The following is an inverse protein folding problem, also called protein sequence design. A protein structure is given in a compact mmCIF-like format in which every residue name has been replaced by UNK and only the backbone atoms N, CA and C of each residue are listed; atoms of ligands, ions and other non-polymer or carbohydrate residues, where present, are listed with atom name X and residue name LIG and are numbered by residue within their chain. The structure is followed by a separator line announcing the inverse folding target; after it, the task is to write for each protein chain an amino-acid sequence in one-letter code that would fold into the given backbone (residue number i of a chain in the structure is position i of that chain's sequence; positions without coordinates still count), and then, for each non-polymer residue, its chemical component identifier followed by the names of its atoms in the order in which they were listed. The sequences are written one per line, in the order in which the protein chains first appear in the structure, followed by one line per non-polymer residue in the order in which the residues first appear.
data_IF_626988724023
#
_entry.id   IF_626988724023
#
_cell.length_a   1.000
_cell.length_b   1.000
_cell.length_c   1.000
_cell.angle_alpha   90.00
_cell.angle_beta   90.00
_cell.angle_gamma   90.00
#
_symmetry.space_group_name_H-M   'P 1'
#
loop_
_entity.id
_entity.type
_entity.pdbx_description
1 polymer ?
#
# COMPACT_ATOMS: atom_id res chain seq x y z
N UNK A 1 2.02 13.18 21.20
CA UNK A 1 3.30 13.38 20.56
C UNK A 1 4.64 13.40 21.54
N UNK A 2 4.68 14.78 21.75
CA UNK A 2 5.52 15.16 22.79
C UNK A 2 5.64 14.40 23.56
N UNK A 3 4.86 14.43 25.02
CA UNK A 3 4.56 13.23 25.83
C UNK A 3 4.94 12.33 25.74
N UNK A 4 4.71 11.17 24.31
CA UNK A 4 5.11 9.85 24.11
C UNK A 4 6.54 10.29 24.26
N UNK A 5 7.03 11.05 23.42
CA UNK A 5 8.74 11.28 23.85
C UNK A 5 9.18 11.01 24.65
N UNK A 6 8.86 12.10 25.61
CA UNK A 6 9.48 12.11 27.12
C UNK A 6 8.87 11.41 28.10
N UNK A 7 7.78 10.19 27.68
CA UNK A 7 7.64 8.95 28.10
C UNK A 7 9.16 8.33 27.66
N UNK A 8 9.31 7.98 26.74
CA UNK A 8 10.60 7.20 26.10
C UNK A 8 11.25 7.17 26.94
N UNK A 9 12.15 8.34 26.66
CA UNK A 9 13.46 9.22 27.49
C UNK A 9 13.13 8.83 29.04
N UNK A 10 11.88 9.17 29.77
CA UNK A 10 12.18 9.26 31.50
C UNK A 10 12.49 7.79 32.08
N UNK A 11 11.47 6.98 30.97
CA UNK A 11 11.56 5.45 31.36
C UNK A 11 12.60 4.80 31.19
N UNK A 12 13.63 5.38 30.10
CA UNK A 12 14.78 4.78 29.56
C UNK A 12 14.17 3.24 28.47
N UNK A 13 13.22 3.75 28.15
CA UNK A 13 12.43 2.84 26.73
C UNK A 13 13.58 2.58 25.47
N UNK A 14 14.62 1.31 25.46
CA UNK A 14 15.52 1.51 24.63
C UNK A 14 15.26 1.44 22.98
N UNK A 15 14.13 0.11 23.26
CA UNK A 15 13.59 0.47 21.22
C UNK A 15 11.76 0.42 21.96
N UNK A 16 11.26 0.58 20.61
CA UNK A 16 9.93 0.08 20.69
C UNK A 16 9.86 -1.14 19.38
N UNK A 17 9.58 -2.42 19.78
CA UNK A 17 9.98 -3.11 19.08
C UNK A 17 8.13 -3.90 18.70
N UNK A 18 7.83 -4.24 17.45
CA UNK A 18 6.80 -4.17 16.84
C UNK A 18 6.42 -6.09 17.46
N UNK A 19 5.19 -6.16 17.95
CA UNK A 19 4.74 -7.90 18.29
C UNK A 19 3.77 -8.36 16.97
N UNK A 20 3.99 -9.24 16.81
CA UNK A 20 3.49 -10.41 15.78
C UNK A 20 1.80 -10.81 16.43
N UNK A 21 0.88 -10.84 15.50
CA UNK A 21 -0.72 -11.69 15.89
C UNK A 21 -1.10 -11.51 14.36
N UNK A 22 -1.06 -12.70 14.45
CA UNK A 22 -1.63 -13.21 12.96
C UNK A 22 -3.12 -13.00 12.54
N UNK A 23 -3.90 -12.35 13.95
CA UNK A 23 -5.18 -11.80 13.75
C UNK A 23 -5.47 -10.47 13.15
N UNK A 24 -4.18 -9.99 13.10
CA UNK A 24 -4.20 -8.50 12.52
C UNK A 24 -3.92 -8.67 11.23
N UNK A 25 -4.23 -7.40 10.47
CA UNK A 25 -4.00 -7.26 8.67
C UNK A 25 -2.64 -8.01 7.86
N UNK A 26 -1.73 -6.62 8.62
CA UNK A 26 -0.32 -6.72 8.82
C UNK A 26 0.43 -7.62 9.38
N UNK A 27 -0.04 -7.67 10.88
CA UNK A 27 0.18 -9.50 11.22
C UNK A 27 0.97 -8.52 12.57
N UNK A 28 1.49 -7.58 12.12
CA UNK A 28 2.19 -6.78 13.10
C UNK A 28 1.79 -5.65 14.02
N UNK A 29 2.26 -5.23 15.25
CA UNK A 29 1.60 -3.81 16.02
C UNK A 29 2.65 -3.54 17.30
N UNK A 30 2.37 -2.37 17.52
CA UNK A 30 3.38 -1.45 18.58
C UNK A 30 2.52 -1.42 19.71
N UNK A 31 2.40 -2.75 20.76
CA UNK A 31 1.83 -1.88 22.17
C UNK A 31 1.39 -1.42 22.80
N UNK A 32 2.97 -0.57 23.23
CA UNK A 32 3.08 0.32 23.65
C UNK A 32 2.72 1.60 23.17
N UNK A 33 2.60 1.88 21.47
CA UNK A 33 2.35 2.81 21.12
C UNK A 33 0.46 3.14 21.04
N UNK A 34 0.33 2.06 20.84
CA UNK A 34 -1.17 1.57 20.82
C UNK A 34 -1.86 1.71 22.17
N UNK A 35 -0.90 1.38 23.12
CA UNK A 35 -1.82 1.84 24.27
C UNK A 35 -1.74 3.50 25.04
N UNK A 36 -0.39 3.97 24.32
CA UNK A 36 -0.28 5.33 24.96
C UNK A 36 -1.34 6.32 23.83
N UNK A 37 -1.30 6.16 23.05
CA UNK A 37 -2.15 6.88 22.07
C UNK A 37 -3.57 6.32 22.07
N UNK A 38 -4.26 5.26 22.40
CA UNK A 38 -5.56 4.82 22.28
C UNK A 38 -5.76 4.48 20.76
N UNK A 39 -4.88 4.15 20.06
CA UNK A 39 -5.36 3.86 18.88
C UNK A 39 -5.30 2.51 18.26
N UNK A 40 -6.00 2.28 17.03
CA UNK A 40 -5.62 0.88 16.56
C UNK A 40 -4.25 0.55 16.15
N UNK A 41 -4.05 -1.10 15.62
CA UNK A 41 -2.44 -1.89 15.73
C UNK A 41 -1.79 -0.96 14.20
N UNK A 42 -3.13 -0.30 13.30
CA UNK A 42 -2.43 0.38 11.82
C UNK A 42 -2.20 1.69 11.90
N UNK A 43 -3.09 2.86 13.06
CA UNK A 43 -2.34 3.58 13.23
C UNK A 43 -1.06 4.30 14.04
N UNK A 44 -0.89 2.88 15.21
CA UNK A 44 1.12 2.33 15.34
C UNK A 44 1.77 2.87 14.56
N UNK A 45 1.58 1.85 13.50
CA UNK A 45 2.69 1.99 12.34
C UNK A 45 2.83 3.19 11.97
N UNK A 46 2.17 4.32 11.49
CA UNK A 46 1.98 5.31 11.05
C UNK A 46 2.69 6.58 12.16
N UNK A 47 1.95 6.47 13.13
CA UNK A 47 2.73 7.08 14.01
C UNK A 47 3.95 7.39 14.80
N UNK A 48 4.35 6.11 14.38
CA UNK A 48 6.17 5.75 14.48
C UNK A 48 6.99 6.34 13.42
N UNK A 49 6.23 6.36 12.06
CA UNK A 49 6.55 6.29 10.63
C UNK A 49 6.82 7.91 10.98
N UNK A 50 6.00 8.43 11.14
CA UNK A 50 6.15 9.77 11.70
C UNK A 50 7.41 10.87 12.46
N UNK A 51 7.28 9.90 13.46
CA UNK A 51 8.70 10.04 14.66
C UNK A 51 9.96 10.08 13.74
N UNK A 52 9.81 8.82 12.93
CA UNK A 52 11.27 8.52 12.07
C UNK A 52 11.38 9.40 11.07
N UNK A 53 10.39 9.80 10.06
CA UNK A 53 10.40 10.92 8.87
C UNK A 53 11.09 12.39 10.09
N UNK A 54 10.37 12.46 10.83
CA UNK A 54 11.14 13.69 11.47
C UNK A 54 12.25 13.95 12.36
N UNK A 55 12.89 13.09 12.20
CA UNK A 55 13.98 12.51 12.82
C UNK A 55 13.97 12.77 14.21
N UNK A 56 12.97 11.83 14.76
CA UNK A 56 12.35 11.77 15.92
C UNK A 56 12.76 10.69 16.68
N UNK A 57 12.94 9.70 15.90
CA UNK A 57 13.33 8.15 16.38
C UNK A 57 13.96 7.79 15.03
N UNK A 58 15.00 7.13 15.09
CA UNK A 58 16.11 6.27 14.32
C UNK A 58 14.94 4.63 14.07
N UNK A 59 15.11 4.36 13.28
CA UNK A 59 14.61 2.87 12.95
C UNK A 59 15.40 1.86 12.58
N UNK A 60 14.90 0.70 12.78
CA UNK A 60 15.67 -0.22 12.49
C UNK A 60 14.67 -1.58 11.54
N UNK A 61 15.15 -2.13 10.36
CA UNK A 61 14.25 -2.76 9.70
C UNK A 61 14.29 -4.30 10.58
N UNK A 62 13.00 -4.88 11.08
CA UNK A 62 13.03 -6.31 11.92
C UNK A 62 12.89 -7.48 10.59
N UNK A 63 11.61 -6.95 10.00
CA UNK A 63 11.31 -7.93 8.99
C UNK A 63 10.59 -7.28 7.75
N UNK A 64 10.30 -8.31 6.84
CA UNK A 64 9.80 -7.75 5.51
C UNK A 64 8.53 -9.15 5.01
N UNK A 65 7.16 -8.46 5.17
CA UNK A 65 6.20 -8.86 4.80
C UNK A 65 5.63 -8.83 3.54
N UNK A 66 4.85 -10.26 3.08
CA UNK A 66 4.10 -10.13 1.99
C UNK A 66 2.51 -9.54 1.60
N UNK A 67 2.18 -8.62 1.81
CA UNK A 67 0.61 -8.67 2.47
C UNK A 67 -0.19 -8.60 0.54
N UNK A 68 -1.48 -8.94 0.82
CA UNK A 68 -2.44 -9.55 -0.17
C UNK A 68 -2.64 -8.19 -1.01
N UNK A 69 -2.31 -8.01 -2.12
CA UNK A 69 -2.37 -6.36 -3.08
C UNK A 69 -4.02 -6.10 -3.02
N UNK A 70 -5.12 -7.40 -2.61
CA UNK A 70 -6.56 -7.21 -2.64
C UNK A 70 -6.96 -6.74 -1.43
N UNK A 71 -6.88 -7.22 -0.19
CA UNK A 71 -7.17 -6.69 0.91
C UNK A 71 -5.88 -6.97 1.96
N UNK A 72 -4.79 -6.16 1.65
CA UNK A 72 -3.47 -6.18 2.77
C UNK A 72 -3.74 -6.46 3.96
N UNK A 73 -3.99 -7.82 4.11
CA UNK A 73 -3.34 -9.22 4.57
C UNK A 73 -2.19 -9.56 3.96
N UNK A 74 -1.76 -10.22 5.64
CA UNK A 74 -0.15 -10.74 5.33
C UNK A 74 -0.36 -12.26 5.76
N UNK A 75 -1.59 -12.72 5.50
CA UNK A 75 -1.92 -14.60 5.37
C UNK A 75 -2.02 -14.77 3.88
N UNK A 76 -0.85 -14.56 3.01
CA UNK A 76 -0.52 -14.72 1.67
C UNK A 76 0.47 -16.38 1.77
N UNK A 77 0.01 -16.97 1.21
CA UNK A 77 0.80 -18.35 0.32
C UNK A 77 1.48 -18.64 -0.93
N UNK A 78 2.41 -18.61 -1.03
CA UNK A 78 3.35 -18.86 -2.20
C UNK A 78 3.27 -20.10 -2.79
N UNK A 79 2.66 -20.03 -4.16
CA UNK A 79 2.64 -21.84 -4.44
C UNK A 79 3.44 -22.09 -5.68
N UNK A 80 3.91 -22.97 -6.50
CA UNK A 80 4.20 -23.35 -7.44
C UNK A 80 3.23 -24.12 -8.30
N UNK A 81 3.43 -23.38 -9.07
CA UNK A 81 2.15 -23.93 -10.26
C UNK A 81 2.46 -24.10 -11.72
N UNK A 82 1.46 -25.13 -12.04
CA UNK A 82 1.40 -25.45 -13.94
C UNK A 82 2.28 -23.75 -14.53
N UNK A 83 3.15 -23.66 -15.44
CA UNK A 83 3.44 -22.56 -16.17
C UNK A 83 2.31 -22.59 -17.22
N UNK A 84 1.54 -23.65 -17.96
CA UNK A 84 0.49 -23.39 -18.48
C UNK A 84 -0.73 -23.50 -18.03
N UNK A 85 -1.13 -23.54 -17.01
CA UNK A 85 -2.60 -23.69 -16.29
C UNK A 85 -2.46 -23.21 -15.32
N UNK A 86 -2.00 -22.81 -14.15
CA UNK A 86 -1.54 -22.49 -13.03
C UNK A 86 -2.07 -23.53 -12.18
N UNK A 87 -2.04 -25.08 -12.64
CA UNK A 87 -2.57 -25.63 -11.79
C UNK A 87 -1.33 -26.14 -10.70
N UNK A 88 -1.77 -26.34 -9.28
CA UNK A 88 -0.60 -26.79 -7.72
C UNK A 88 -0.22 -28.42 -8.14
N UNK A 89 -2.09 -29.20 -9.07
CA UNK A 89 -1.49 -30.84 -9.18
C UNK A 89 -0.20 -31.00 -10.49
N UNK A 90 0.93 -31.19 -9.73
CA UNK A 90 2.16 -31.67 -10.99
C UNK A 90 2.97 -32.79 -9.98
N UNK A 91 3.81 -33.18 -10.58
CA UNK A 91 4.47 -34.43 -9.86
C UNK A 91 6.05 -34.32 -10.96
N UNK A 92 7.46 -34.62 -10.38
CA UNK A 92 8.57 -34.56 -10.94
C UNK A 92 8.15 -36.18 -11.60
N UNK A 93 8.72 -35.76 -12.94
CA UNK A 93 8.77 -36.58 -13.87
C UNK A 93 10.55 -36.49 -14.70
N UNK A 94 10.71 -37.87 -14.60
CA UNK A 94 11.99 -38.04 -15.50
C UNK A 94 11.62 -37.91 -17.17
N UNK A 95 11.92 -37.04 -17.61
CA UNK A 95 11.66 -37.51 -19.29
C UNK A 95 12.75 -37.40 -19.82
N UNK A 96 12.71 -37.99 -21.10
CA UNK A 96 13.77 -38.54 -22.58
C UNK A 96 13.17 -37.39 -23.68
N UNK A 97 14.35 -36.56 -23.67
CA UNK A 97 14.28 -36.09 -25.36
C UNK A 97 14.86 -37.14 -26.58
N UNK A 98 14.55 -37.32 -27.38
CA UNK A 98 15.11 -38.36 -28.37
C UNK A 98 15.65 -37.50 -29.51
N UNK A 99 16.97 -37.42 -29.69
CA UNK A 99 17.29 -36.84 -30.69
C UNK A 99 17.48 -37.06 -32.11
N UNK A 100 16.56 -38.00 -32.38
CA UNK A 100 16.87 -38.34 -33.74
C UNK A 100 15.43 -38.29 -34.30
N UNK A 101 14.31 -38.08 -33.74
CA UNK A 101 13.14 -37.74 -34.00
C UNK A 101 12.01 -36.65 -33.07
N UNK A 102 12.59 -35.87 -31.55
CA UNK A 102 12.56 -34.58 -31.47
C UNK A 102 11.03 -35.32 -30.53
N UNK A 103 11.15 -36.53 -29.69
CA UNK A 103 9.94 -36.91 -29.08
C UNK A 103 10.38 -37.07 -27.70
N UNK A 104 9.65 -35.83 -26.85
CA UNK A 104 9.75 -35.95 -25.37
C UNK A 104 8.68 -36.49 -24.86
N UNK A 105 8.76 -37.28 -24.02
CA UNK A 105 7.92 -38.27 -23.58
C UNK A 105 8.77 -38.81 -21.87
N UNK A 106 7.78 -39.04 -20.80
CA UNK A 106 8.30 -39.75 -19.24
C UNK A 106 8.93 -41.16 -19.74
N UNK A 107 10.26 -41.19 -19.14
CA UNK A 107 10.76 -42.27 -19.09
C UNK A 107 10.40 -43.89 -19.39
N UNK A 108 9.29 -43.99 -18.54
CA UNK A 108 8.08 -45.08 -18.61
C UNK A 108 7.74 -45.20 -19.63
N UNK A 109 7.72 -44.07 -20.81
CA UNK A 109 6.94 -44.39 -22.27
C UNK A 109 8.12 -44.78 -23.25
N UNK A 110 9.37 -45.32 -22.81
CA UNK A 110 10.71 -45.55 -23.58
C UNK A 110 10.98 -46.91 -23.19
N UNK A 111 10.78 -47.28 -21.68
CA UNK A 111 11.08 -48.35 -21.34
C UNK A 111 9.92 -49.96 -21.50
N UNK A 112 10.45 -50.69 -22.34
CA UNK A 112 10.33 -52.05 -22.50
C UNK A 112 10.45 -53.21 -21.65
N UNK A 113 9.16 -53.02 -20.42
CA UNK A 113 9.32 -54.34 -19.34
C UNK A 113 9.46 -55.09 -19.75
N UNK A 114 9.51 -56.06 -21.07
CA UNK A 114 9.72 -57.46 -21.25
C UNK A 114 10.89 -57.47 -21.44
N UNK A 115 11.65 -56.38 -21.94
CA UNK A 115 13.13 -56.74 -22.63
C UNK A 115 14.09 -55.69 -21.93
N UNK A 116 13.66 -54.84 -20.98
CA UNK A 116 14.64 -53.82 -20.24
C UNK A 116 14.59 -52.68 -20.89
N UNK A 117 14.66 -52.97 -22.60
CA UNK A 117 15.25 -52.17 -23.87
C UNK A 117 14.80 -50.62 -24.02
N UNK A 118 15.16 -49.74 -23.89
CA UNK A 118 14.47 -48.73 -24.11
C UNK A 118 14.42 -48.18 -25.36
N UNK A 119 13.21 -48.01 -25.88
CA UNK A 119 12.61 -47.87 -27.32
C UNK A 119 11.51 -46.35 -27.68
N UNK A 120 12.17 -45.88 -28.42
CA UNK A 120 11.25 -44.57 -28.73
C UNK A 120 10.02 -45.11 -29.26
N UNK A 121 8.75 -44.55 -28.22
CA UNK A 121 7.53 -44.99 -28.94
C UNK A 121 6.77 -43.85 -30.00
N UNK A 122 7.70 -43.10 -30.45
CA UNK A 122 7.21 -42.01 -31.73
C UNK A 122 7.69 -43.10 -33.19
N UNK A 123 9.04 -43.68 -32.77
CA UNK A 123 9.81 -43.97 -34.35
C UNK A 123 10.40 -45.76 -34.52
N UNK A 124 10.23 -46.29 -32.77
CA UNK A 124 10.57 -47.70 -32.67
C UNK A 124 11.81 -47.60 -32.09
N UNK A 125 12.68 -47.03 -32.82
CA UNK A 125 14.17 -46.81 -32.48
C UNK A 125 14.31 -47.09 -31.14
N UNK A 126 15.59 -48.10 -30.76
CA UNK A 126 15.81 -48.46 -29.42
C UNK A 126 17.09 -47.31 -28.86
N UNK A 127 17.28 -46.80 -28.10
CA UNK A 127 17.87 -45.81 -27.26
C UNK A 127 18.75 -46.53 -26.35
N UNK A 128 20.27 -46.32 -27.04
CA UNK A 128 21.53 -46.73 -26.09
C UNK A 128 21.86 -46.00 -25.36
N UNK A 129 22.58 -44.93 -26.20
CA UNK A 129 23.67 -44.23 -25.34
C UNK A 129 23.08 -42.61 -25.10
N UNK A 130 23.01 -42.01 -23.96
CA UNK A 130 22.68 -40.71 -22.83
C UNK A 130 23.85 -39.77 -23.79
N UNK A 131 23.72 -39.07 -23.94
CA UNK A 131 24.23 -37.42 -24.46
C UNK A 131 24.17 -37.57 -26.35
N UNK A 132 24.12 -39.52 -26.37
CA UNK A 132 23.88 -39.18 -28.25
C UNK A 132 22.90 -39.99 -28.88
N UNK A 133 22.14 -40.64 -28.09
CA UNK A 133 20.61 -41.01 -28.57
C UNK A 133 19.41 -40.10 -28.03
N UNK A 134 19.42 -39.84 -26.96
CA UNK A 134 18.62 -38.69 -26.11
C UNK A 134 19.55 -38.34 -24.94
N UNK A 135 18.50 -37.31 -24.17
CA UNK A 135 19.23 -36.39 -22.91
C UNK A 135 18.29 -36.75 -22.12
N UNK A 136 18.51 -36.59 -20.86
CA UNK A 136 17.91 -36.91 -19.60
C UNK A 136 17.79 -35.74 -18.92
N UNK A 137 17.09 -34.23 -18.72
CA UNK A 137 16.90 -33.06 -18.35
C UNK A 137 17.33 -33.34 -16.45
N UNK A 138 17.82 -32.84 -15.76
CA UNK A 138 17.82 -32.92 -14.36
C UNK A 138 16.40 -32.97 -13.46
N UNK A 139 15.65 -31.98 -13.67
CA UNK A 139 14.38 -32.17 -13.33
C UNK A 139 13.44 -31.95 -14.36
N UNK A 140 12.51 -32.21 -14.14
CA UNK A 140 11.24 -32.20 -15.12
C UNK A 140 10.12 -32.35 -14.37
N UNK A 141 8.71 -31.32 -14.37
CA UNK A 141 7.60 -31.41 -14.31
C UNK A 141 6.66 -31.74 -14.99
N UNK A 142 5.60 -33.17 -14.57
CA UNK A 142 4.59 -33.35 -15.58
C UNK A 142 2.90 -32.72 -14.50
N UNK A 143 2.33 -31.77 -15.08
CA UNK A 143 1.38 -31.47 -14.91
C UNK A 143 -0.10 -32.25 -14.97
N UNK A 144 -0.74 -32.84 -13.82
CA UNK A 144 -1.63 -34.18 -13.51
C UNK A 144 -2.77 -33.00 -14.11
N UNK A 145 -2.75 -32.03 -14.46
CA UNK A 145 -4.42 -31.33 -15.20
C UNK A 145 -4.19 -31.09 -16.45
N UNK A 146 -3.06 -30.52 -16.83
CA UNK A 146 -2.91 -30.26 -18.26
C UNK A 146 -1.84 -31.46 -19.21
N UNK A 147 -1.42 -31.96 -18.24
CA UNK A 147 -0.11 -32.68 -19.18
C UNK A 147 0.96 -32.32 -19.81
N UNK A 148 1.08 -30.64 -19.34
CA UNK A 148 1.77 -29.72 -19.49
C UNK A 148 3.65 -30.36 -18.96
N UNK A 149 4.21 -30.77 -19.81
CA UNK A 149 5.94 -30.88 -18.90
C UNK A 149 6.65 -29.19 -19.55
N UNK A 150 7.15 -29.25 -18.02
CA UNK A 150 8.18 -28.27 -17.93
C UNK A 150 8.83 -28.43 -16.75
N UNK A 151 10.40 -27.48 -17.14
CA UNK A 151 11.59 -27.48 -16.21
C UNK A 151 11.44 -26.94 -14.89
N UNK A 152 10.93 -25.67 -15.00
CA UNK A 152 10.27 -24.62 -14.05
C UNK A 152 9.19 -24.36 -13.93
N UNK A 153 8.44 -24.80 -12.84
CA UNK A 153 7.25 -23.59 -12.14
C UNK A 153 7.49 -22.60 -11.72
N UNK A 154 6.17 -21.65 -12.20
CA UNK A 154 5.92 -20.29 -11.99
C UNK A 154 5.27 -20.75 -10.50
N UNK A 155 5.37 -19.47 -9.96
CA UNK A 155 5.21 -18.96 -8.49
C UNK A 155 3.60 -18.14 -8.76
N UNK A 156 2.88 -18.37 -7.97
CA UNK A 156 1.73 -17.84 -7.98
C UNK A 156 1.35 -17.75 -6.34
N UNK A 157 0.30 -16.80 -6.16
CA UNK A 157 -0.21 -16.34 -4.81
C UNK A 157 -1.39 -16.99 -4.55
N UNK A 158 -1.78 -17.17 -3.47
CA UNK A 158 -3.14 -17.39 -2.83
C UNK A 158 -3.84 -16.45 -1.40
N UNK A 159 -4.15 -15.48 -1.32
CA UNK A 159 -4.48 -14.63 0.07
C UNK A 159 -5.23 -16.05 0.70
N UNK A 160 -5.15 -16.35 2.15
CA UNK A 160 -6.37 -16.90 2.73
C UNK A 160 -7.32 -16.06 3.54
N UNK A 161 -7.02 -14.66 3.75
CA UNK A 161 -8.17 -14.53 4.07
C UNK A 161 -9.22 -13.66 2.91
N UNK A 162 -8.77 -13.23 1.67
CA UNK A 162 -9.43 -13.32 1.31
C UNK A 162 -10.12 -14.12 -0.44
N UNK A 163 -9.51 -14.96 -0.38
CA UNK A 163 -9.19 -16.49 -1.56
C UNK A 163 -9.01 -15.46 -2.66
N UNK A 164 -7.87 -14.19 -2.99
CA UNK A 164 -7.67 -13.52 -3.86
C UNK A 164 -6.45 -14.64 -4.79
N UNK A 165 -6.17 -15.06 -5.75
CA UNK A 165 -5.39 -15.57 -6.30
C UNK A 165 -4.55 -14.99 -7.37
N UNK A 166 -3.45 -14.40 -7.43
CA UNK A 166 -2.44 -13.88 -8.31
C UNK A 166 -0.67 -14.28 -9.04
N UNK A 167 -0.52 -13.71 -9.16
CA UNK A 167 0.96 -13.93 -9.89
C UNK A 167 2.18 -13.40 -8.43
N UNK A 168 3.29 -14.07 -7.77
CA UNK A 168 3.30 -13.91 -6.52
C UNK A 168 3.90 -12.38 -6.71
N UNK A 169 4.49 -11.86 -7.61
CA UNK A 169 5.40 -10.52 -8.14
C UNK A 169 3.79 -9.50 -8.36
N UNK A 170 2.84 -9.33 -7.97
CA UNK A 170 1.68 -8.83 -7.14
C UNK A 170 1.23 -8.58 -6.19
N UNK A 171 2.12 -9.44 -4.95
CA UNK A 171 2.27 -9.37 -3.76
C UNK A 171 2.95 -8.21 -3.07
N UNK A 172 2.52 -7.15 -1.96
CA UNK A 172 2.94 -6.11 -1.65
C UNK A 172 3.87 -6.21 -0.80
N UNK A 173 5.34 -6.24 -1.00
CA UNK A 173 6.17 -5.91 0.22
C UNK A 173 5.72 -4.49 0.98
N UNK A 174 5.87 -4.70 2.21
CA UNK A 174 5.53 -4.43 3.36
C UNK A 174 7.37 -4.70 4.73
N UNK A 175 7.47 -2.95 4.83
CA UNK A 175 8.61 -3.11 5.79
C UNK A 175 7.79 -3.11 7.54
N UNK A 176 8.89 -4.14 8.44
CA UNK A 176 8.32 -3.69 9.78
C UNK A 176 10.24 -3.82 10.40
N UNK A 177 9.48 -2.14 10.92
CA UNK A 177 10.62 -1.85 11.75
C UNK A 177 10.51 -1.80 13.17
N UNK A 178 11.68 -1.59 13.78
CA UNK A 178 11.58 -1.26 15.58
C UNK A 178 12.26 0.28 15.71
N UNK A 179 11.84 0.74 16.35
CA UNK A 179 12.62 2.21 16.64
C UNK A 179 13.09 2.39 18.09
N UNK A 180 14.37 3.04 17.79
CA UNK A 180 14.79 4.04 19.22
C UNK A 180 14.83 5.24 19.30
N UNK A 181 15.02 6.09 20.39
CA UNK A 181 15.04 7.32 20.30
C UNK A 181 16.58 7.80 20.21
N UNK A 182 16.97 8.98 19.84
CA UNK A 182 18.29 9.22 19.16
C UNK A 182 18.55 10.69 19.92
N UNK A 183 19.88 11.60 19.53
CA UNK A 183 19.88 12.19 20.02
C UNK A 183 18.80 13.62 19.86
N UNK A 184 18.33 13.95 18.82
CA UNK A 184 16.85 14.63 18.13
C UNK A 184 15.86 14.18 19.44
N UNK A 185 15.68 13.28 19.45
CA UNK A 185 14.28 12.92 21.10
C UNK A 185 14.37 13.96 21.91
N UNK A 186 15.43 14.00 22.86
CA UNK A 186 15.54 14.99 23.47
C UNK A 186 15.59 16.20 23.57
N UNK A 187 16.68 16.75 22.32
CA UNK A 187 16.06 18.16 21.81
C UNK A 187 14.42 18.85 21.28
N UNK A 188 13.86 17.03 20.72
CA UNK A 188 12.62 17.74 20.75
C UNK A 188 11.52 18.06 21.86
N UNK A 189 11.70 16.98 23.11
CA UNK A 189 11.13 17.40 24.38
C UNK A 189 11.67 18.13 25.23
N UNK A 190 12.66 18.84 24.89
CA UNK A 190 13.29 19.90 25.83
C UNK A 190 12.80 21.40 24.94
N UNK A 191 12.29 21.42 23.62
CA UNK A 191 11.79 22.55 22.95
C UNK A 191 10.45 22.68 23.10
N UNK A 192 9.74 21.46 23.70
CA UNK A 192 8.40 21.04 23.63
C UNK A 192 7.51 21.46 22.27
N UNK A 193 8.47 21.22 20.91
CA UNK A 193 8.32 21.38 19.76
C UNK A 193 8.92 20.15 18.78
N UNK A 194 7.42 19.47 18.36
CA UNK A 194 7.26 18.35 17.34
C UNK A 194 6.06 18.81 16.67
N UNK A 195 7.26 18.83 15.19
CA UNK A 195 5.62 19.44 13.86
C UNK A 195 5.84 18.14 12.64
N UNK A 196 4.97 17.43 13.04
CA UNK A 196 4.63 16.07 12.56
C UNK A 196 3.61 16.20 11.01
N UNK A 197 3.53 17.76 10.21
CA UNK A 197 3.66 17.85 8.91
C UNK A 197 4.65 18.15 8.52
N UNK A 198 6.14 18.63 8.56
CA UNK A 198 6.46 18.99 8.03
C UNK A 198 6.99 20.79 7.30
N UNK A 199 5.78 21.29 7.98
CA UNK A 199 5.82 22.37 7.58
C UNK A 199 6.28 23.47 8.01
N UNK A 200 7.31 23.29 8.92
CA UNK A 200 7.62 24.15 10.59
C UNK A 200 6.11 24.99 11.24
N UNK A 201 5.18 24.15 10.75
CA UNK A 201 3.72 24.83 11.37
C UNK A 201 3.76 24.39 12.62
N UNK A 202 4.57 24.83 13.79
CA UNK A 202 4.38 24.45 15.11
C UNK A 202 2.62 24.53 15.03
N UNK A 203 1.73 22.99 15.36
CA UNK A 203 0.32 23.02 15.87
C UNK A 203 0.58 22.73 17.51
N UNK A 204 -0.74 23.53 18.04
CA UNK A 204 -0.32 23.18 19.69
C UNK A 204 -1.90 22.15 19.80
N UNK A 205 -2.59 21.71 19.15
CA UNK A 205 -4.07 20.93 19.40
C UNK A 205 -3.02 19.54 19.81
N UNK A 206 -3.53 18.75 20.61
CA UNK A 206 -3.09 17.61 20.57
C UNK A 206 -3.97 16.36 20.05
N UNK A 207 -3.67 15.39 19.87
CA UNK A 207 -4.18 14.88 18.62
C UNK A 207 -4.87 14.94 17.36
N UNK A 208 -4.71 16.56 16.69
CA UNK A 208 -4.32 15.93 15.39
C UNK A 208 -3.11 16.10 14.36
N UNK A 209 -3.57 14.81 13.45
CA UNK A 209 -2.61 14.01 12.84
C UNK A 209 -2.53 14.74 11.30
N UNK A 210 -1.32 15.38 10.59
CA UNK A 210 -1.70 15.79 9.14
C UNK A 210 -0.54 14.94 8.48
N UNK A 211 -0.92 14.31 7.34
CA UNK A 211 -0.07 12.58 7.07
C UNK A 211 0.80 13.46 5.94
N UNK A 212 1.76 12.74 5.54
CA UNK A 212 2.43 13.28 3.95
C UNK A 212 1.44 12.22 2.62
N UNK A 213 1.66 12.89 1.69
CA UNK A 213 1.01 11.86 0.63
C UNK A 213 1.01 10.45 0.49
N UNK A 214 2.37 9.90 0.96
CA UNK A 214 2.56 8.34 1.08
C UNK A 214 1.63 7.84 1.80
N UNK A 215 1.35 7.93 2.73
CA UNK A 215 0.43 7.67 4.17
C UNK A 215 -0.83 8.20 3.88
N UNK A 216 -1.09 9.48 3.30
CA UNK A 216 -2.33 9.37 2.78
C UNK A 216 -2.67 8.50 1.59
N UNK A 217 -1.72 8.22 0.69
CA UNK A 217 -2.30 7.17 -0.31
C UNK A 217 -2.47 6.34 0.11
N UNK A 218 -1.84 5.41 1.12
CA UNK A 218 -2.75 4.24 1.57
C UNK A 218 -3.60 4.44 2.36
N UNK A 219 -3.80 5.63 3.01
CA UNK A 219 -4.90 5.60 3.90
C UNK A 219 -6.34 5.72 2.83
N UNK A 220 -6.18 6.11 1.83
CA UNK A 220 -7.26 6.92 1.01
C UNK A 220 -7.51 5.38 0.13
N UNK A 221 -6.64 4.39 -0.08
CA UNK A 221 -6.10 3.02 -0.21
C UNK A 221 -7.72 2.13 0.34
N UNK A 222 -7.10 2.04 1.93
CA UNK A 222 -7.96 0.98 2.55
C UNK A 222 -9.52 1.88 2.95
N UNK A 223 -9.71 3.15 2.61
CA UNK A 223 -10.98 3.55 2.52
C UNK A 223 -11.56 3.38 1.51
N UNK A 224 -11.20 3.18 0.02
CA UNK A 224 -11.63 3.33 -1.24
C UNK A 224 -12.09 1.35 -1.43
N UNK A 225 -11.53 0.17 -1.02
CA UNK A 225 -11.54 -0.73 -0.64
C UNK A 225 -13.09 -0.84 0.10
N UNK A 226 -13.09 0.11 1.86
CA UNK A 226 -14.12 -0.21 2.73
C UNK A 226 -15.39 0.14 1.78
N UNK A 227 -15.20 1.78 0.64
CA UNK A 227 -16.05 2.65 0.30
C UNK A 227 -16.85 1.53 -1.02
N UNK A 228 -16.17 0.35 -1.62
CA UNK A 228 -16.63 -0.47 -2.56
C UNK A 228 -17.70 -0.97 -2.06
N UNK A 229 -16.84 -2.32 -1.01
CA UNK A 229 -17.93 -3.22 0.01
C UNK A 229 -18.95 -2.62 0.43
N UNK A 230 -19.42 -1.28 1.21
CA UNK A 230 -20.48 -0.74 1.39
C UNK A 230 -21.06 0.22 0.25
N UNK A 231 -20.98 0.25 -1.07
CA UNK A 231 -21.39 1.07 -1.69
C UNK A 231 -21.46 3.13 -1.97
N UNK A 232 -20.19 3.10 -0.76
CA UNK A 232 -20.28 4.52 -0.36
C UNK A 232 -19.33 5.46 -0.99
N UNK A 233 -19.15 6.36 -0.88
CA UNK A 233 -18.15 7.55 -1.77
C UNK A 233 -17.37 7.90 -0.99
N UNK A 234 -16.22 8.52 -1.72
CA UNK A 234 -15.18 8.85 -0.57
C UNK A 234 -14.71 10.67 -1.14
N UNK A 235 -15.27 11.56 -0.76
CA UNK A 235 -14.93 12.82 -0.87
C UNK A 235 -13.08 13.16 -0.45
N UNK A 236 -12.35 13.71 -1.78
CA UNK A 236 -11.51 14.69 -1.45
C UNK A 236 -11.15 15.62 -1.84
N UNK A 237 -11.14 17.09 -0.80
CA UNK A 237 -11.10 18.53 -1.05
C UNK A 237 -9.17 18.27 -1.09
N UNK A 238 -9.05 19.39 -2.49
CA UNK A 238 -7.39 19.70 -2.06
C UNK A 238 -7.47 21.18 -2.38
N UNK A 239 -6.49 22.21 -1.51
CA UNK A 239 -5.80 23.19 -2.15
C UNK A 239 -4.62 23.84 -2.03
N UNK A 240 -4.08 24.52 -2.25
CA UNK A 240 -2.93 25.28 -2.38
C UNK A 240 -2.81 26.35 -1.00
N UNK A 241 -1.80 26.26 -0.27
CA UNK A 241 -1.40 27.08 1.06
C UNK A 241 -0.10 27.68 0.57
N UNK A 242 0.53 27.69 -0.28
CA UNK A 242 2.27 28.97 -0.70
C UNK A 242 1.32 30.10 0.07
N UNK A 243 0.08 30.95 -0.36
CA UNK A 243 -0.28 32.22 -0.38
C UNK A 243 -0.54 32.32 1.49
N UNK A 244 -0.79 31.44 2.27
CA UNK A 244 -1.23 31.61 3.62
C UNK A 244 -0.05 32.49 4.53
N UNK A 245 0.91 32.45 4.43
CA UNK A 245 2.36 31.81 5.38
C UNK A 245 2.15 31.33 6.65
N UNK A 246 3.17 31.45 7.21
CA UNK A 246 3.05 30.43 8.22
C UNK A 246 1.96 30.97 9.37
N UNK A 247 1.82 31.91 10.19
CA UNK A 247 0.83 32.11 10.91
C UNK A 247 -1.00 31.75 10.65
N UNK A 248 -1.17 32.14 9.35
CA UNK A 248 -2.09 31.89 8.79
C UNK A 248 -2.41 30.63 8.40
N UNK A 249 -2.13 29.79 7.84
CA UNK A 249 -1.25 28.46 7.82
C UNK A 249 -1.66 27.74 8.70
N UNK A 250 -1.08 27.72 10.11
CA UNK A 250 -1.22 27.14 11.72
C UNK A 250 -2.97 27.47 11.38
N UNK A 251 -3.00 28.60 11.92
CA UNK A 251 -4.89 28.43 12.11
C UNK A 251 -5.58 28.22 11.41
N UNK A 252 -5.44 28.07 10.12
CA UNK A 252 -6.27 27.48 9.26
C UNK A 252 -6.48 25.73 9.45
N UNK A 253 -4.80 25.13 9.94
CA UNK A 253 -4.87 23.49 10.54
C UNK A 253 -5.82 23.51 11.90
N UNK A 254 -5.51 24.11 12.37
CA UNK A 254 -5.89 24.11 14.31
C UNK A 254 -7.88 24.52 13.66
N UNK A 255 -7.90 25.12 12.79
CA UNK A 255 -9.44 24.88 12.54
C UNK A 255 -10.27 24.09 11.94
N UNK A 256 -9.79 23.50 11.11
CA UNK A 256 -9.31 21.96 10.15
C UNK A 256 -9.76 21.33 11.44
N UNK A 257 -9.13 21.09 12.32
CA UNK A 257 -8.64 20.23 13.79
C UNK A 257 -9.96 20.21 14.21
N UNK A 258 -10.49 21.36 14.67
CA UNK A 258 -11.41 21.68 15.10
C UNK A 258 -12.70 20.64 14.19
N UNK A 259 -13.12 21.40 12.75
CA UNK A 259 -14.24 20.90 12.46
C UNK A 259 -14.42 19.37 11.44
N UNK A 260 -13.74 18.96 11.93
CA UNK A 260 -12.83 17.13 10.77
C UNK A 260 -13.92 16.16 12.07
N UNK A 261 -14.19 15.49 11.33
CA UNK A 261 -14.98 14.32 12.11
C UNK A 261 -13.37 13.58 12.26
N UNK A 262 -13.82 12.43 13.44
CA UNK A 262 -12.93 11.26 13.94
C UNK A 262 -12.45 10.61 12.46
N UNK A 263 -13.08 9.97 10.84
CA UNK A 263 -12.74 9.68 9.92
C UNK A 263 -11.91 10.25 8.71
N UNK A 264 -12.08 11.61 9.22
CA UNK A 264 -11.46 12.28 8.19
C UNK A 264 -10.39 12.42 8.26
N UNK A 265 -9.04 12.54 7.04
CA UNK A 265 -7.83 12.86 6.86
C UNK A 265 -7.53 13.76 6.52
N UNK A 266 -6.51 14.02 7.25
CA UNK A 266 -5.59 15.79 6.48
C UNK A 266 -4.62 15.22 6.27
N UNK A 267 -3.88 15.40 5.11
CA UNK A 267 -3.07 15.48 4.79
C UNK A 267 -1.71 16.55 4.12
N UNK A 268 -1.00 16.64 3.80
CA UNK A 268 0.35 17.97 3.28
C UNK A 268 0.74 17.03 2.41
N UNK A 269 1.50 17.54 0.89
CA UNK A 269 2.24 16.81 0.59
C UNK A 269 3.70 18.06 -0.07
N UNK A 270 4.46 17.28 -0.38
CA UNK A 270 5.61 17.66 -0.54
C UNK A 270 5.72 19.38 -1.19
N UNK A 271 4.53 20.17 -2.21
CA UNK A 271 4.41 21.15 -2.38
C UNK A 271 3.62 22.02 -1.90
N UNK A 272 2.87 21.58 -0.12
CA UNK A 272 2.38 22.69 0.05
C UNK A 272 1.03 22.85 0.08
N UNK A 273 0.48 21.58 -1.33
CA UNK A 273 -1.18 21.66 -1.08
C UNK A 273 -1.68 20.56 0.31
N UNK A 274 -2.46 20.94 0.75
CA UNK A 274 -3.38 20.51 1.71
C UNK A 274 -4.35 19.57 1.22
N UNK A 275 -4.47 18.38 1.27
CA UNK A 275 -5.83 17.30 1.35
C UNK A 275 -6.82 17.12 2.40
N UNK A 276 -8.00 16.70 2.17
CA UNK A 276 -8.58 16.36 3.11
C UNK A 276 -9.66 15.04 2.66
N UNK A 277 -9.42 14.12 2.79
CA UNK A 277 -10.25 13.09 2.58
C UNK A 277 -11.56 13.03 3.61
N UNK A 278 -12.22 13.38 2.63
CA UNK A 278 -14.00 12.82 3.91
C UNK A 278 -14.70 11.47 3.27
N UNK A 279 -14.30 10.43 4.51
CA UNK A 279 -15.18 9.00 3.76
C UNK A 279 -16.72 9.23 3.92
N UNK A 280 -17.48 8.76 3.46
CA UNK A 280 -19.06 8.27 3.59
C UNK A 280 -19.43 9.86 3.89
N UNK A 281 -18.94 10.74 2.77
CA UNK A 281 -19.63 12.20 3.06
C UNK A 281 -20.50 12.47 1.66
N UNK A 282 -21.67 12.96 2.22
CA UNK A 282 -22.22 13.58 0.93
C UNK A 282 -21.89 14.71 0.46
N UNK A 283 -22.59 15.16 -0.84
CA UNK A 283 -21.75 16.54 -1.85
C UNK A 283 -22.06 17.47 -0.42
N UNK A 284 -23.06 17.33 -0.21
CA UNK A 284 -23.87 18.97 0.92
C UNK A 284 -22.24 18.92 2.16
N UNK A 285 -22.16 17.94 2.54
CA UNK A 285 -21.18 17.40 3.87
C UNK A 285 -19.64 18.32 3.31
N UNK A 286 -19.20 17.96 1.80
CA UNK A 286 -18.38 18.35 1.76
C UNK A 286 -18.16 19.57 1.40
N UNK A 287 -19.44 20.55 0.09
CA UNK A 287 -19.08 21.82 0.41
C UNK A 287 -19.58 22.65 1.65
N UNK A 288 -20.23 22.33 2.16
CA UNK A 288 -19.95 22.53 4.09
C UNK A 288 -18.42 22.65 4.24
N UNK A 289 -17.97 21.56 4.58
CA UNK A 289 -16.19 21.73 4.58
C UNK A 289 -15.71 22.70 4.19
N UNK A 290 -15.58 22.77 2.45
CA UNK A 290 -14.77 24.03 1.78
C UNK A 290 -15.60 25.24 1.85
N UNK A 291 -16.92 25.57 2.59
CA UNK A 291 -17.59 26.50 2.58
C UNK A 291 -16.73 27.19 3.85
N UNK A 292 -16.78 26.17 4.90
CA UNK A 292 -15.80 26.99 6.45
C UNK A 292 -14.99 26.97 6.23
N UNK A 293 -14.08 26.27 5.18
CA UNK A 293 -12.37 26.54 5.13
C UNK A 293 -12.33 27.85 4.38
N UNK A 294 -12.82 27.95 3.43
CA UNK A 294 -12.56 29.00 2.58
C UNK A 294 -13.02 30.33 3.28
N UNK A 295 -14.57 30.36 4.03
CA UNK A 295 -14.50 31.78 4.59
C UNK A 295 -13.83 32.14 5.79
N UNK A 296 -13.29 30.45 6.83
CA UNK A 296 -12.18 31.15 7.90
C UNK A 296 -10.64 31.86 6.91
N UNK A 297 -10.96 31.41 5.93
CA UNK A 297 -9.20 32.01 5.28
C UNK A 297 -9.21 33.21 5.07
N UNK A 298 -10.65 33.89 4.15
CA UNK A 298 -11.09 34.92 3.78
C UNK A 298 -10.91 35.64 4.28
N UNK A 299 -11.83 35.50 5.78
CA UNK A 299 -11.79 36.68 6.94
C UNK A 299 -10.28 36.88 7.38
N UNK A 300 -8.97 36.04 7.23
CA UNK A 300 -7.89 36.40 7.69
C UNK A 300 -6.91 36.62 7.25
N UNK A 301 -7.72 36.77 5.47
CA UNK A 301 -6.67 37.16 4.22
C UNK A 301 -6.49 38.63 4.23
N UNK A 302 -5.27 39.63 4.54
CA UNK A 302 -5.22 41.16 4.38
C UNK A 302 -4.75 41.48 2.39
N UNK A 303 -5.06 40.43 1.88
CA UNK A 303 -4.98 40.88 0.60
C UNK A 303 -5.87 40.56 -0.81
N UNK A 304 -6.52 41.05 -1.06
CA UNK A 304 -7.11 40.80 -2.75
C UNK A 304 -6.83 40.14 -3.73
N UNK A 305 -5.35 39.92 -3.50
CA UNK A 305 -4.44 39.14 -4.89
C UNK A 305 -4.36 37.80 -4.35
N UNK A 306 -4.52 37.18 -2.91
CA UNK A 306 -3.83 36.33 -2.60
C UNK A 306 -5.28 35.23 -2.74
N UNK A 307 -5.54 34.28 -4.04
CA UNK A 307 -6.30 33.28 -4.34
C UNK A 307 -6.15 31.72 -3.67
N UNK A 308 -6.74 31.18 -2.76
CA UNK A 308 -6.74 29.83 -2.61
C UNK A 308 -7.77 28.82 -3.31
N UNK A 309 -7.17 28.37 -4.12
CA UNK A 309 -7.89 27.42 -5.33
C UNK A 309 -8.54 26.33 -4.93
N UNK A 310 -9.63 26.23 -4.36
CA UNK A 310 -10.35 24.80 -4.29
C UNK A 310 -10.61 23.60 -4.83
N UNK A 311 -10.45 22.39 -5.26
CA UNK A 311 -10.65 21.79 -5.75
C UNK A 311 -11.30 20.70 -5.33
N UNK A 312 -12.33 19.86 -5.08
CA UNK A 312 -12.91 19.07 -4.91
C UNK A 312 -13.91 17.51 -5.65
N UNK A 313 -13.38 16.82 -5.12
CA UNK A 313 -14.07 15.49 -6.03
C UNK A 313 -14.74 14.30 -5.08
N UNK A 314 -15.87 13.84 -5.48
CA UNK A 314 -16.08 12.53 -5.11
C UNK A 314 -15.79 11.63 -5.53
N UNK A 315 -15.54 10.73 -5.20
CA UNK A 315 -14.45 8.88 -5.74
C UNK A 315 -16.08 8.29 -5.73
N UNK A 316 -16.89 7.52 -6.34
CA UNK A 316 -17.25 6.41 -6.60
C UNK A 316 -16.60 5.55 -6.59
N UNK A 317 -15.96 4.24 -5.82
CA UNK A 317 -15.34 3.45 -5.88
C UNK A 317 -15.78 1.89 -7.10
N UNK A 318 -15.48 1.77 -8.12
CA UNK A 318 -16.07 0.73 -9.18
C UNK A 318 -14.77 -0.85 -9.06
N UNK A 319 -16.11 -1.71 -9.41
CA UNK A 319 -14.93 -3.15 -9.67
C UNK A 319 -13.80 -3.13 -10.24
N UNK A 320 -12.93 -2.99 -9.38
CA UNK A 320 -11.15 -3.67 -10.32
C UNK A 320 -10.34 -2.41 -10.60
N UNK A 321 -10.38 -1.16 -10.09
CA UNK A 321 -8.81 -0.25 -9.82
C UNK A 321 -8.19 -0.92 -9.44
N UNK A 322 -7.03 -0.20 -10.10
CA UNK A 322 -5.30 -0.47 -9.17
C UNK A 322 -4.81 1.28 -8.82
N UNK A 323 -5.22 1.07 -7.70
CA UNK A 323 -5.15 1.99 -6.59
C UNK A 323 -3.90 3.24 -7.17
N UNK A 324 -2.90 3.02 -7.96
CA UNK A 324 -1.54 3.92 -7.88
C UNK A 324 -2.22 5.05 -9.00
N UNK A 325 -3.68 5.27 -9.74
CA UNK A 325 -4.15 5.87 -10.46
C UNK A 325 -5.02 6.70 -9.71
N UNK A 326 -5.39 6.61 -8.66
CA UNK A 326 -6.50 7.59 -8.37
C UNK A 326 -6.40 8.93 -7.52
N UNK A 327 -5.00 8.91 -6.67
CA UNK A 327 -4.40 9.86 -6.09
C UNK A 327 -3.94 11.06 -7.68
N UNK A 328 -2.65 10.07 -8.57
CA UNK A 328 -2.44 10.85 -9.51
C UNK A 328 -3.69 11.26 -10.19
N UNK A 329 -4.82 11.08 -10.76
CA UNK A 329 -5.97 11.61 -11.39
C UNK A 329 -6.40 12.60 -10.52
N UNK A 330 -6.76 12.69 -9.22
CA UNK A 330 -7.25 14.14 -8.41
C UNK A 330 -5.66 14.71 -8.78
N UNK A 331 -4.67 15.05 -8.76
CA UNK A 331 -3.64 15.49 -9.00
C UNK A 331 -4.09 16.59 -10.13
N UNK A 332 -3.50 15.52 -11.32
CA UNK A 332 -3.92 15.95 -12.96
C UNK A 332 -5.29 16.61 -13.00
N UNK A 333 -6.09 16.45 -12.30
CA UNK A 333 -8.03 17.09 -12.27
C UNK A 333 -7.60 18.39 -11.53
N UNK A 334 -6.59 18.61 -10.76
CA UNK A 334 -6.33 20.19 -10.15
C UNK A 334 -5.64 20.27 -10.70
N UNK A 335 -4.58 20.06 -11.12
CA UNK A 335 -3.02 21.03 -12.14
C UNK A 335 -3.80 21.42 -13.07
N UNK A 336 -5.27 20.35 -13.58
CA UNK A 336 -5.52 21.08 -15.24
C UNK A 336 -7.01 22.16 -14.69
N UNK A 337 -7.52 22.32 -13.49
CA UNK A 337 -8.39 23.41 -13.18
C UNK A 337 -8.04 24.76 -12.62
N UNK A 338 -6.18 24.41 -11.60
CA UNK A 338 -5.78 24.89 -11.49
C UNK A 338 -5.18 26.54 -12.40
N UNK A 339 -4.59 25.50 -13.48
CA UNK A 339 -4.01 26.19 -14.76
C UNK A 339 -5.34 27.13 -15.62
N UNK A 340 -6.80 26.60 -15.44
CA UNK A 340 -7.88 27.09 -16.29
C UNK A 340 -8.22 28.08 -15.35
N UNK A 341 -8.01 27.69 -13.54
CA UNK A 341 -8.81 28.64 -13.17
C UNK A 341 -8.15 30.69 -13.28
N UNK A 342 -9.60 31.18 -13.12
CA UNK A 342 -9.14 32.63 -12.71
C UNK A 342 -9.11 33.00 -11.31
N UNK A 343 -8.84 31.74 -10.69
CA UNK A 343 -8.91 31.61 -9.09
C UNK A 343 -10.89 31.56 -8.00
N UNK A 344 -11.62 31.30 -9.43
CA UNK A 344 -12.62 30.39 -9.47
C UNK A 344 -12.56 28.75 -8.97
N UNK A 345 -13.71 28.40 -7.51
CA UNK A 345 -12.97 27.40 -7.00
C UNK A 345 -13.96 25.93 -7.72
N UNK A 346 -13.97 24.96 -8.20
CA UNK A 346 -14.24 23.71 -9.15
C UNK A 346 -14.51 22.34 -8.21
N UNK A 347 -15.35 21.83 -8.71
CA UNK A 347 -16.67 21.01 -8.04
C UNK A 347 -16.57 20.06 -9.17
N UNK A 348 -16.21 18.41 -8.74
CA UNK A 348 -16.62 17.50 -9.77
C UNK A 348 -17.06 16.04 -9.10
N UNK A 349 -17.99 14.78 -9.70
CA UNK A 349 -18.09 13.84 -9.36
C UNK A 349 -17.18 12.94 -10.45
N UNK A 350 -16.43 12.17 -10.30
CA UNK A 350 -15.71 11.15 -11.10
C UNK A 350 -16.02 9.54 -10.52
N UNK A 351 -16.76 9.06 -11.33
CA UNK A 351 -17.15 7.44 -11.31
C UNK A 351 -15.66 7.16 -12.15
N UNK A 352 -15.12 5.92 -10.86
CA UNK A 352 -13.60 5.33 -11.51
C UNK A 352 -14.88 3.70 -12.14
N UNK A 353 -14.37 3.61 -12.99
CA UNK A 353 -14.57 2.62 -13.91
C UNK A 353 -13.25 2.15 -15.18
N UNK A 354 -12.51 0.46 -14.57
CA UNK A 354 -11.90 0.76 -15.66
C UNK A 354 -12.38 0.46 -17.76
N UNK A 355 -12.29 1.28 -18.23
CA UNK A 355 -12.05 1.00 -19.71
C UNK A 355 -11.86 -0.23 -20.35
#
# INVERSE_FOLDING_TARGET
MIEFLGHLLSENIPEIAPVYDSKLSIGYYYPAVNLFFAVDSKDGHIILLRFFEHQALDRKLINRIHLCPKCLYHTVNFQEQCPKCSSIDFKNSDVIHHFNCGYVGEMSEFLNEATTQMICPKCGKVLRHIGMDYDKPAQMHKCNSCKYIFNESKVGMQCFHCNYIGDAEDAKDYDIYSYTVNKNTARIVERKSFDPSGLGIRTTKEGFMCYNKQAFSFILWQKYLEAEEFGDSISVIMFNTDMLGNELLRSTIEYIAEIKRTPDTVSMDETGRMLIMLPRATDTMMMEMVTKIKEFISRKLKSDSAHVFFHAEIIKPGKHLKVANILDMIYQSYDKHYAESSGESVFHEETFEEK
#
